data_IF_912393051502
#
_entry.id   IF_912393051502
#
_cell.length_a   1.000
_cell.length_b   1.000
_cell.length_c   1.000
_cell.angle_alpha   90.00
_cell.angle_beta   90.00
_cell.angle_gamma   90.00
#
_symmetry.space_group_name_H-M   'P 1'
#
loop_
_entity.id
_entity.type
_entity.pdbx_description
1 polymer ?
#
# COMPACT_ATOMS: atom_id res chain seq x y z
N UNK A 1 2.37 2.04 6.58
CA UNK A 1 2.07 1.64 5.57
C UNK A 1 0.85 2.55 4.77
N UNK A 2 -0.02 2.59 5.49
CA UNK A 2 -1.21 3.34 4.74
C UNK A 2 -1.15 5.12 4.64
N UNK A 3 -0.24 5.69 5.90
CA UNK A 3 0.23 7.33 5.39
C UNK A 3 1.03 7.13 4.49
N UNK A 4 2.34 6.55 4.26
CA UNK A 4 2.86 6.18 3.12
C UNK A 4 2.42 6.18 1.80
N UNK A 5 1.67 5.59 1.73
CA UNK A 5 0.46 5.47 0.43
C UNK A 5 -0.45 6.69 0.22
N UNK A 6 -0.90 7.54 1.13
CA UNK A 6 -1.66 8.59 1.32
C UNK A 6 -0.87 9.80 0.83
N UNK A 7 0.49 10.02 1.16
CA UNK A 7 1.19 10.87 1.05
C UNK A 7 2.19 10.50 0.01
N UNK A 8 2.14 9.53 -0.65
CA UNK A 8 2.38 9.21 -2.11
C UNK A 8 2.01 9.79 -3.23
N UNK A 9 0.41 9.18 -2.80
CA UNK A 9 -0.92 9.77 -3.91
C UNK A 9 -1.01 11.20 -3.75
N UNK A 10 -1.13 12.36 -2.77
CA UNK A 10 -0.85 13.33 -2.25
C UNK A 10 0.15 13.98 -3.37
N UNK A 11 1.31 13.47 -3.63
CA UNK A 11 2.64 14.02 -4.25
C UNK A 11 2.18 13.83 -5.48
N UNK A 12 2.46 12.79 -6.37
CA UNK A 12 1.75 11.93 -7.41
C UNK A 12 0.50 12.94 -7.90
N UNK A 13 -0.11 12.63 -7.24
CA UNK A 13 -1.66 13.36 -7.82
C UNK A 13 -2.07 12.35 -9.24
N UNK A 14 -1.99 11.38 -9.13
CA UNK A 14 -2.14 10.30 -10.25
C UNK A 14 -2.20 8.75 -9.58
N UNK A 15 -2.67 7.91 -9.94
CA UNK A 15 -2.64 6.81 -10.03
C UNK A 15 -3.19 5.63 -10.96
N UNK A 16 -2.34 4.51 -11.63
CA UNK A 16 -2.59 3.94 -12.87
C UNK A 16 -3.31 5.02 -14.08
N UNK A 17 -1.97 5.85 -14.01
CA UNK A 17 -2.50 7.13 -15.40
C UNK A 17 -3.57 7.40 -14.94
N UNK A 18 -4.31 7.56 -14.36
CA UNK A 18 -5.41 8.10 -14.02
C UNK A 18 -5.39 9.95 -13.02
N UNK A 19 -5.64 10.56 -13.08
CA UNK A 19 -5.38 11.90 -11.85
C UNK A 19 -6.44 12.15 -10.72
N UNK A 20 -5.47 11.79 -9.64
CA UNK A 20 -6.14 11.73 -8.50
C UNK A 20 -5.91 13.05 -7.70
N UNK A 21 -7.13 13.82 -7.97
CA UNK A 21 -7.56 15.35 -7.17
C UNK A 21 -7.76 15.12 -5.70
N UNK A 22 -8.81 13.97 -5.41
CA UNK A 22 -9.52 13.73 -4.00
C UNK A 22 -9.35 12.09 -4.16
N UNK A 23 -9.16 11.57 -2.73
CA UNK A 23 -9.46 9.75 -2.42
C UNK A 23 -9.74 9.99 -0.86
N UNK A 24 -10.11 8.81 -0.85
CA UNK A 24 -10.66 8.55 0.98
C UNK A 24 -9.89 7.33 1.08
N UNK A 25 -9.49 7.41 2.17
CA UNK A 25 -8.61 6.37 3.40
C UNK A 25 -9.56 5.51 4.24
N UNK A 26 -10.02 4.22 3.25
CA UNK A 26 -10.32 3.52 4.59
C UNK A 26 -9.53 2.31 5.62
N UNK A 27 -9.93 2.74 6.40
CA UNK A 27 -9.18 1.70 7.50
C UNK A 27 -10.44 0.52 7.79
N UNK A 28 -10.21 -0.82 7.53
CA UNK A 28 -11.08 -2.04 7.84
C UNK A 28 -10.62 -2.96 8.28
N UNK A 29 -11.13 -3.71 8.77
CA UNK A 29 -10.94 -5.40 9.66
C UNK A 29 -10.59 -6.37 8.60
N UNK A 30 -11.59 -6.60 6.94
CA UNK A 30 -11.50 -7.04 6.16
C UNK A 30 -9.92 -7.32 5.24
N UNK A 31 -9.46 -6.05 5.12
CA UNK A 31 -8.65 -5.55 4.65
C UNK A 31 -7.64 -4.45 5.37
N UNK A 32 -6.53 -4.37 5.73
CA UNK A 32 -5.45 -3.77 6.25
C UNK A 32 -5.70 -2.26 6.35
N UNK A 33 -5.70 -2.35 4.57
CA UNK A 33 -6.56 -0.29 4.47
C UNK A 33 -7.32 -0.69 2.77
N UNK A 34 -8.05 0.37 2.51
CA UNK A 34 -8.00 0.57 0.91
C UNK A 34 -8.29 1.81 0.85
N UNK A 35 -7.99 2.60 -0.56
CA UNK A 35 -8.19 3.44 -1.04
C UNK A 35 -9.09 3.98 -2.02
N UNK A 36 -10.13 4.52 -2.27
CA UNK A 36 -11.68 4.95 -2.47
C UNK A 36 -11.18 6.42 -3.43
N UNK A 37 -11.70 5.98 -4.31
CA UNK A 37 -11.82 7.42 -5.81
C UNK A 37 -13.17 7.50 -6.23
N UNK A 38 -14.06 8.62 -5.98
CA UNK A 38 -15.48 8.30 -6.30
C UNK A 38 -16.29 7.48 -6.08
N UNK A 39 -15.78 6.82 -4.90
CA UNK A 39 -17.05 6.02 -3.87
C UNK A 39 -16.74 4.75 -4.65
N UNK A 40 -15.48 4.46 -5.49
CA UNK A 40 -15.05 3.05 -5.58
C UNK A 40 -13.90 2.44 -5.54
N UNK A 41 -12.92 1.31 -4.90
CA UNK A 41 -11.95 0.99 -4.29
C UNK A 41 -11.31 0.81 -5.56
N UNK A 42 -9.89 2.06 -5.90
CA UNK A 42 -9.24 2.14 -6.65
C UNK A 42 -7.80 1.14 -6.49
N UNK A 43 -7.50 0.66 -5.07
CA UNK A 43 -6.86 -0.16 -4.52
C UNK A 43 -6.95 -1.01 -3.13
N UNK A 44 -6.90 -1.98 -2.96
CA UNK A 44 -6.55 -2.53 -1.54
C UNK A 44 -5.52 -2.83 -1.38
N UNK A 45 -5.34 -2.90 0.59
CA UNK A 45 -3.82 -2.89 0.83
C UNK A 45 -3.94 -4.38 2.14
N UNK A 46 -3.42 -5.26 1.79
CA UNK A 46 -2.82 -6.12 2.71
C UNK A 46 -1.44 -6.38 3.40
N UNK A 47 -1.35 -5.77 4.68
CA UNK A 47 -0.20 -6.28 5.37
C UNK A 47 0.22 -6.97 6.51
N UNK A 48 1.12 -7.81 6.07
CA UNK A 48 1.51 -9.00 7.00
C UNK A 48 2.97 -8.69 7.66
N UNK A 49 2.83 -8.42 8.73
CA UNK A 49 4.22 -8.54 10.01
C UNK A 49 4.67 -9.73 10.08
N UNK A 50 4.74 -11.37 9.90
CA UNK A 50 5.06 -12.24 9.77
C UNK A 50 6.65 -12.19 9.58
N UNK A 51 7.27 -12.79 10.37
CA UNK A 51 8.86 -13.10 10.08
C UNK A 51 9.32 -14.51 8.94
N UNK A 52 8.23 -15.18 8.73
CA UNK A 52 9.24 -16.12 7.56
C UNK A 52 9.44 -14.75 6.39
N UNK A 53 10.18 -16.00 6.05
CA UNK A 53 10.89 -15.65 4.85
C UNK A 53 10.06 -16.26 3.45
N UNK A 54 9.42 -17.68 3.36
CA UNK A 54 8.50 -18.27 3.01
C UNK A 54 7.33 -17.70 2.15
N UNK A 55 7.01 -17.98 1.05
CA UNK A 55 5.61 -16.85 0.49
C UNK A 55 4.69 -17.99 1.03
N UNK A 56 4.87 -19.24 0.85
CA UNK A 56 4.15 -20.33 1.55
C UNK A 56 3.25 -20.46 2.62
N UNK A 57 4.01 -19.69 3.64
CA UNK A 57 3.84 -19.24 4.67
C UNK A 57 2.65 -18.29 4.68
N UNK A 58 2.30 -17.11 3.53
CA UNK A 58 1.51 -15.98 2.95
C UNK A 58 0.06 -16.32 2.49
N UNK A 59 0.10 -18.02 1.93
CA UNK A 59 -0.80 -18.33 1.14
C UNK A 59 -2.53 -18.22 1.10
N UNK A 60 -2.60 -18.00 2.74
CA UNK A 60 -3.99 -17.90 3.56
C UNK A 60 -4.68 -16.46 3.13
N UNK A 61 -3.11 -15.63 3.42
CA UNK A 61 -3.31 -14.03 3.63
C UNK A 61 -3.69 -13.58 2.24
N UNK A 62 -3.00 -14.18 1.31
CA UNK A 62 -3.01 -13.86 -0.37
C UNK A 62 -3.93 -14.25 -0.51
N UNK A 63 -4.75 -15.28 -0.74
CA UNK A 63 -6.13 -16.05 -1.01
C UNK A 63 -7.33 -14.83 -0.35
N UNK A 64 -6.95 -14.52 0.67
CA UNK A 64 -7.84 -13.43 1.36
C UNK A 64 -8.26 -12.28 0.31
N UNK A 65 -6.42 -11.52 0.54
CA UNK A 65 -6.35 -10.20 -0.61
C UNK A 65 -6.75 -10.64 -1.78
N UNK A 66 -7.17 -11.85 -2.53
CA UNK A 66 -7.77 -12.34 -4.00
C UNK A 66 -9.18 -11.99 -3.44
N UNK A 67 -9.45 -12.28 -2.13
CA UNK A 67 -11.14 -12.72 -2.33
C UNK A 67 -12.06 -11.25 -2.09
N UNK A 68 -11.33 -9.90 -1.67
CA UNK A 68 -11.64 -8.62 -1.25
C UNK A 68 -12.62 -8.80 -2.33
N UNK A 69 -13.83 -8.01 -2.31
CA UNK A 69 -14.95 -7.94 -3.78
C UNK A 69 -15.95 -6.53 -3.26
N UNK A 70 -15.67 -5.72 -2.19
CA UNK A 70 -16.47 -5.20 -1.49
C UNK A 70 -15.84 -3.71 -2.41
N UNK A 71 -17.11 -3.21 -3.32
CA UNK A 71 -16.49 -1.58 -3.86
C UNK A 71 -15.52 -1.81 -4.72
N UNK A 72 -14.83 -3.13 -5.22
CA UNK A 72 -14.05 -3.78 -6.20
C UNK A 72 -13.97 -3.67 -7.52
N UNK A 73 -13.63 -3.69 -8.80
CA UNK A 73 -13.69 -3.82 -9.93
C UNK A 73 -12.89 -4.71 -10.56
N UNK A 74 -12.73 -4.14 -12.08
CA UNK A 74 -11.69 -5.52 -12.86
C UNK A 74 -10.36 -4.66 -12.40
N UNK A 75 -10.45 -3.13 -12.44
CA UNK A 75 -8.92 -2.28 -12.39
C UNK A 75 -8.72 -1.85 -10.69
N UNK A 76 -9.50 -2.27 -10.40
CA UNK A 76 -8.90 -2.20 -8.48
C UNK A 76 -7.34 -3.19 -8.61
N UNK A 77 -6.27 -2.49 -7.76
CA UNK A 77 -5.09 -3.57 -7.65
C UNK A 77 -5.23 -3.96 -5.94
N UNK A 78 -4.61 -5.00 -6.04
CA UNK A 78 -4.64 -5.99 -4.60
C UNK A 78 -3.38 -5.52 -4.28
N UNK A 79 -2.64 -4.95 -3.41
CA UNK A 79 -1.20 -4.66 -2.92
C UNK A 79 -1.38 -5.79 -1.80
N UNK A 80 -0.34 -6.60 -1.39
CA UNK A 80 0.14 -7.33 -0.59
C UNK A 80 1.62 -6.61 0.11
N UNK A 81 1.40 -6.15 1.47
CA UNK A 81 2.85 -5.54 1.92
C UNK A 81 3.48 -6.82 2.90
N UNK A 82 4.40 -7.30 2.60
CA UNK A 82 5.33 -8.10 3.61
C UNK A 82 6.24 -7.26 4.46
N UNK A 83 6.56 -7.25 4.98
CA UNK A 83 7.66 -6.85 6.59
C UNK A 83 9.30 -7.32 6.37
N UNK A 84 9.15 -8.22 5.32
CA UNK A 84 10.49 -9.53 5.08
C UNK A 84 10.75 -9.84 3.87
N UNK A 85 12.28 -9.55 3.33
CA UNK A 85 12.72 -10.42 1.91
C UNK A 85 11.93 -11.71 1.93
N UNK A 86 10.96 -12.08 1.33
CA UNK A 86 10.97 -13.71 0.92
C UNK A 86 11.39 -14.23 -0.12
N UNK A 87 11.20 -15.38 -0.60
CA UNK A 87 12.13 -16.31 -1.07
C UNK A 87 11.24 -16.23 -3.11
N UNK A 88 10.30 -15.37 -2.89
CA UNK A 88 9.17 -15.50 -4.01
C UNK A 88 8.49 -14.29 -4.10
N UNK A 89 8.28 -13.29 -5.18
CA UNK A 89 7.67 -12.44 -5.10
C UNK A 89 6.27 -12.28 -6.42
N UNK A 90 6.37 -13.70 -7.02
CA UNK A 90 5.30 -13.48 -7.74
C UNK A 90 4.13 -12.88 -8.02
N UNK A 91 3.92 -12.27 -8.44
CA UNK A 91 1.94 -12.19 -8.04
C UNK A 91 1.35 -13.36 -8.31
N UNK A 92 0.23 -13.30 -7.24
CA UNK A 92 -0.65 -14.50 -7.22
C UNK A 92 -2.02 -14.21 -8.03
N UNK A 93 -2.64 -15.12 -8.71
CA UNK A 93 -3.44 -15.22 -9.78
C UNK A 93 -4.55 -16.03 -9.38
N UNK A 94 -5.54 -15.18 -8.85
CA UNK A 94 -6.81 -15.81 -8.60
C UNK A 94 -7.35 -16.85 -9.66
N UNK A 95 -7.95 -17.96 -9.67
CA UNK A 95 -8.90 -18.79 -10.85
C UNK A 95 -10.05 -17.57 -11.64
N UNK A 96 -10.50 -16.57 -10.52
CA UNK A 96 -11.02 -15.83 -11.50
C UNK A 96 -10.20 -14.70 -11.92
N UNK A 97 -9.12 -14.59 -12.28
CA UNK A 97 -8.58 -13.87 -12.82
C UNK A 97 -7.81 -12.47 -12.22
N UNK A 98 -8.55 -12.45 -10.61
CA UNK A 98 -7.96 -11.12 -10.11
C UNK A 98 -6.63 -11.37 -9.55
N UNK A 99 -5.47 -10.48 -9.51
CA UNK A 99 -3.81 -10.47 -9.02
C UNK A 99 -4.01 -9.70 -8.10
N UNK A 100 -3.03 -10.79 -7.57
CA UNK A 100 -2.71 -10.23 -5.99
C UNK A 100 -1.28 -9.83 -6.01
N UNK A 101 -0.41 -8.29 -5.94
CA UNK A 101 0.56 -7.94 -6.47
C UNK A 101 1.36 -7.52 -5.03
N UNK A 102 2.88 -8.02 -4.77
CA UNK A 102 3.48 -7.55 -3.70
C UNK A 102 3.94 -6.80 -3.93
N UNK A 103 3.91 -5.33 -2.74
CA UNK A 103 4.08 -4.22 -3.26
C UNK A 103 4.98 -3.81 -3.23
N UNK A 104 6.05 -2.78 -3.95
CA UNK A 104 7.31 -1.70 -4.37
C UNK A 104 7.59 -0.92 -3.27
N UNK A 105 8.45 -0.75 -2.81
CA UNK A 105 9.07 0.53 -2.08
C UNK A 105 10.16 0.25 -2.63
N UNK A 106 9.60 1.75 -4.00
CA UNK A 106 11.16 1.37 -4.77
C UNK A 106 11.38 0.22 -5.35
N UNK A 107 12.64 -0.34 -5.66
CA UNK A 107 13.08 -1.78 -6.01
C UNK A 107 12.94 -2.58 -5.22
N UNK A 108 12.43 -2.39 -4.27
CA UNK A 108 12.23 -3.58 -2.96
C UNK A 108 11.11 -3.80 -3.00
N UNK A 109 10.33 -5.19 -3.05
CA UNK A 109 9.08 -5.57 -2.31
C UNK A 109 8.76 -5.81 -1.54
N UNK A 110 9.64 -5.77 -0.63
CA UNK A 110 9.32 -6.10 1.18
C UNK A 110 9.85 -4.25 1.76
N UNK A 111 9.37 -3.89 3.23
CA UNK A 111 9.74 -3.16 3.99
C UNK A 111 9.26 -3.98 5.25
N UNK A 112 10.78 -3.36 5.69
CA UNK A 112 10.78 -3.67 7.65
C UNK A 112 9.84 -2.82 8.11
N UNK A 113 9.56 -3.27 9.06
CA UNK A 113 8.77 -2.19 10.10
C UNK A 113 9.68 -1.01 10.86
N UNK A 114 10.71 -1.73 10.79
CA UNK A 114 12.04 -0.77 11.56
C UNK A 114 11.84 0.59 10.24
N UNK A 115 11.91 0.34 8.65
CA UNK A 115 12.18 1.09 7.97
C UNK A 115 11.22 2.31 7.39
N UNK A 116 9.69 1.50 8.23
CA UNK A 116 8.47 2.44 7.57
C UNK A 116 8.52 3.72 7.97
N UNK A 117 9.04 4.19 9.08
CA UNK A 117 8.82 5.62 9.66
C UNK A 117 10.03 6.53 8.80
N UNK A 118 11.12 5.48 8.52
CA UNK A 118 11.97 6.58 7.62
C UNK A 118 11.76 6.80 6.34
N UNK A 119 10.90 6.02 5.78
CA UNK A 119 10.17 6.04 4.25
C UNK A 119 8.79 7.37 4.45
N UNK A 120 7.85 7.29 5.58
CA UNK A 120 7.36 8.25 5.73
C UNK A 120 7.74 9.42 6.31
N UNK A 121 8.93 9.92 7.04
CA UNK A 121 9.08 11.01 7.46
C UNK A 121 9.76 11.39 5.90
N UNK A 122 10.52 10.66 5.13
CA UNK A 122 10.94 10.88 3.76
C UNK A 122 9.86 11.93 2.70
N UNK A 123 8.37 11.07 2.59
CA UNK A 123 7.43 11.24 1.77
C UNK A 123 7.19 12.76 2.71
N UNK A 124 6.57 12.67 4.04
CA UNK A 124 6.24 14.31 4.35
C UNK A 124 7.35 15.29 4.03
N UNK A 125 8.68 15.11 4.03
CA UNK A 125 9.64 16.23 3.52
C UNK A 125 9.44 16.54 1.72
N UNK A 126 9.14 15.28 1.33
CA UNK A 126 8.86 15.61 0.23
C UNK A 126 7.50 15.97 -0.37
N UNK A 127 6.80 15.79 0.05
CA UNK A 127 5.10 16.57 0.43
C UNK A 127 5.14 17.83 0.51
N UNK A 128 6.35 18.61 1.82
CA UNK A 128 6.31 19.70 2.50
C UNK A 128 7.15 20.47 1.59
N UNK A 129 8.24 20.28 1.03
CA UNK A 129 8.99 20.82 -0.37
C UNK A 129 8.30 20.74 -1.66
N UNK A 130 7.44 19.93 -2.28
CA UNK A 130 6.23 19.87 -3.47
C UNK A 130 5.84 21.04 -3.23
N UNK A 131 5.18 21.18 -2.10
CA UNK A 131 4.02 22.29 -1.51
C UNK A 131 4.50 23.60 -0.91
N UNK A 132 5.79 23.71 -1.05
CA UNK A 132 6.56 24.78 -0.66
C UNK A 132 6.18 25.51 0.42
N UNK A 133 6.11 24.30 1.67
CA UNK A 133 4.93 24.10 3.09
C UNK A 133 6.88 24.46 4.05
N UNK A 134 6.29 24.80 5.09
CA UNK A 134 7.45 25.32 6.31
C UNK A 134 7.44 23.63 7.51
N UNK A 135 8.28 23.22 7.28
CA UNK A 135 9.39 22.19 7.97
C UNK A 135 9.74 22.82 9.05
N UNK A 136 8.36 22.59 10.10
CA UNK A 136 8.80 22.68 11.54
C UNK A 136 9.25 21.49 12.58
N UNK A 137 10.34 21.07 12.94
CA UNK A 137 10.25 19.94 13.75
C UNK A 137 10.03 20.53 15.14
N UNK A 138 8.99 20.11 16.02
CA UNK A 138 8.51 20.30 17.28
C UNK A 138 9.10 19.33 18.38
N UNK A 139 10.99 19.92 18.33
CA UNK A 139 10.78 19.04 19.24
C UNK A 139 10.38 18.97 20.77
N UNK A 140 9.85 17.93 21.43
CA UNK A 140 9.55 18.17 22.30
C UNK A 140 10.28 17.00 23.41
N UNK A 141 10.48 17.81 24.41
CA UNK A 141 11.93 17.48 25.45
C UNK A 141 11.26 16.02 25.71
#
# INVERSE_FOLDING_TARGET
>A
MALYHCLKLLIEKSFQQRIIDDFELQLDSTDDFAIYCDGKVISTHQVKAKLSQYRSEYVKAIYKAACIATDCDEDTIRYFHVAKKLDNFENYISNDGKIVEFYSYGDIKYCLLSKINELIDEQIELFLDTNNLIKTKKFNY
#
